data_IF_559013120968
#
_entry.id   IF_559013120968
#
_cell.length_a   1.000
_cell.length_b   1.000
_cell.length_c   1.000
_cell.angle_alpha   90.00
_cell.angle_beta   90.00
_cell.angle_gamma   90.00
#
_symmetry.space_group_name_H-M   'P 1'
#
loop_
_entity.id
_entity.type
_entity.pdbx_description
1 polymer ?
#
# COMPACT_ATOMS: atom_id res chain seq x y z
N UNK A 1 -36.88 -9.13 -14.73
CA UNK A 1 -35.92 -8.74 -14.56
C UNK A 1 -34.27 -9.63 -13.44
N UNK A 2 -33.78 -10.09 -14.48
CA UNK A 2 -32.71 -11.28 -14.27
C UNK A 2 -31.66 -9.94 -13.58
N UNK A 3 -30.53 -9.72 -12.63
CA UNK A 3 -29.39 -9.15 -12.71
C UNK A 3 -28.30 -10.50 -13.10
N UNK A 4 -27.71 -9.69 -14.05
CA UNK A 4 -26.88 -10.59 -14.21
C UNK A 4 -25.34 -11.00 -12.82
N UNK A 5 -25.14 -11.89 -13.33
CA UNK A 5 -24.13 -11.52 -12.18
C UNK A 5 -22.67 -10.82 -12.68
N UNK A 6 -22.38 -9.53 -12.16
CA UNK A 6 -21.24 -8.88 -13.19
C UNK A 6 -19.78 -9.44 -12.54
N UNK A 7 -19.27 -10.10 -13.51
CA UNK A 7 -18.09 -10.71 -13.63
C UNK A 7 -17.33 -9.82 -12.64
N UNK A 8 -16.39 -10.40 -11.38
CA UNK A 8 -15.34 -9.80 -10.36
C UNK A 8 -14.95 -8.65 -11.01
N UNK A 9 -14.81 -7.43 -10.83
CA UNK A 9 -13.79 -6.76 -11.76
C UNK A 9 -12.47 -6.91 -11.07
N UNK A 10 -11.65 -7.33 -11.83
CA UNK A 10 -10.16 -7.19 -11.82
C UNK A 10 -9.41 -6.31 -10.99
N UNK A 11 -8.71 -6.95 -10.51
CA UNK A 11 -7.14 -5.88 -9.41
C UNK A 11 -7.10 -4.52 -10.44
N UNK A 12 -7.33 -3.04 -9.73
CA UNK A 12 -7.28 -1.70 -10.40
C UNK A 12 -5.40 -1.82 -10.97
N UNK A 13 -5.95 -1.25 -12.35
CA UNK A 13 -4.48 -0.92 -13.17
C UNK A 13 -3.47 -0.29 -12.13
N UNK A 14 -2.20 -0.21 -11.47
CA UNK A 14 -1.10 0.75 -11.34
C UNK A 14 -1.03 1.34 -12.14
N UNK A 15 -0.66 2.76 -12.28
CA UNK A 15 0.33 3.53 -13.66
C UNK A 15 1.44 3.84 -12.51
N UNK A 16 2.88 3.92 -13.09
CA UNK A 16 3.85 4.44 -12.22
C UNK A 16 3.56 6.14 -11.76
N UNK A 17 4.25 6.00 -10.63
CA UNK A 17 4.00 7.09 -9.85
C UNK A 17 5.21 7.56 -8.98
N UNK A 18 5.72 9.03 -8.98
CA UNK A 18 6.52 9.52 -7.74
C UNK A 18 5.97 10.57 -7.42
N UNK A 19 6.65 10.35 -5.81
CA UNK A 19 6.19 11.01 -4.61
C UNK A 19 7.05 12.27 -4.16
N UNK A 20 7.91 13.64 -4.64
CA UNK A 20 8.55 14.34 -4.17
C UNK A 20 8.78 14.74 -3.10
N UNK A 21 10.08 14.81 -2.04
CA UNK A 21 9.84 15.47 -0.81
C UNK A 21 9.43 14.02 0.04
N UNK A 22 9.73 12.69 -0.55
CA UNK A 22 9.15 11.87 0.17
C UNK A 22 10.39 10.25 0.01
N UNK A 23 10.69 9.30 1.14
CA UNK A 23 11.26 8.49 0.47
C UNK A 23 10.76 6.68 1.20
N UNK A 24 10.91 6.16 1.07
CA UNK A 24 10.53 5.13 1.50
C UNK A 24 11.46 3.78 2.07
N UNK A 25 11.87 4.11 3.28
CA UNK A 25 12.87 3.43 3.91
C UNK A 25 12.73 1.81 4.40
N UNK A 26 13.32 0.96 4.60
CA UNK A 26 13.15 -0.08 5.44
C UNK A 26 12.94 0.24 6.97
N UNK A 27 12.16 -0.55 7.42
CA UNK A 27 11.59 -0.29 8.66
C UNK A 27 12.21 -1.36 9.49
N UNK A 28 12.60 -0.48 11.07
CA UNK A 28 13.14 -1.94 11.66
C UNK A 28 12.39 -2.75 12.19
N UNK A 29 12.34 -4.45 12.25
CA UNK A 29 11.87 -5.25 12.27
C UNK A 29 10.09 -5.38 11.94
N UNK A 30 10.09 -4.76 10.37
CA UNK A 30 9.09 -5.42 9.61
C UNK A 30 9.60 -5.51 8.22
N UNK A 31 8.70 -6.36 7.10
CA UNK A 31 9.10 -6.77 5.99
C UNK A 31 8.49 -5.79 4.89
N UNK A 32 8.12 -4.33 5.12
CA UNK A 32 6.94 -3.46 4.11
C UNK A 32 7.87 -2.51 4.69
N UNK A 33 7.76 -0.97 4.03
CA UNK A 33 8.35 -0.09 4.06
C UNK A 33 7.48 0.93 4.69
N UNK A 34 7.92 2.05 4.44
CA UNK A 34 7.59 3.05 5.17
C UNK A 34 7.71 4.30 4.38
N UNK A 35 6.34 4.99 4.13
CA UNK A 35 6.84 5.84 3.50
C UNK A 35 7.18 7.62 4.54
N UNK A 36 7.87 8.36 4.29
CA UNK A 36 8.09 9.48 5.05
C UNK A 36 8.81 10.52 4.67
N UNK A 37 8.86 11.45 5.35
CA UNK A 37 9.35 12.68 4.84
C UNK A 37 10.55 12.80 4.41
N UNK A 38 11.08 13.49 3.49
CA UNK A 38 12.50 13.79 2.97
C UNK A 38 12.79 14.51 1.95
N UNK A 39 13.04 15.69 2.32
CA UNK A 39 12.64 17.21 1.19
C UNK A 39 13.18 16.71 0.11
N UNK A 40 14.68 16.28 0.13
CA UNK A 40 15.42 16.16 -1.02
C UNK A 40 15.67 15.16 -1.52
N UNK A 41 14.83 14.15 -1.50
CA UNK A 41 13.96 12.89 -2.26
C UNK A 41 13.29 12.47 -2.99
N UNK A 42 13.16 11.63 -3.63
CA UNK A 42 11.37 10.96 -4.01
C UNK A 42 11.47 9.89 -4.15
N UNK A 43 10.12 9.61 -3.64
CA UNK A 43 9.43 7.70 -3.50
C UNK A 43 9.05 8.00 -4.99
N UNK A 44 9.27 6.66 -5.35
CA UNK A 44 8.96 5.86 -6.87
C UNK A 44 7.64 4.84 -6.39
N UNK A 45 6.36 4.52 -6.76
CA UNK A 45 5.71 3.59 -6.67
C UNK A 45 4.64 3.54 -7.72
N UNK A 46 3.56 2.83 -7.10
CA UNK A 46 2.26 2.68 -8.20
C UNK A 46 1.32 3.41 -7.77
N UNK A 47 0.11 3.97 -8.46
CA UNK A 47 -0.57 4.80 -8.13
C UNK A 47 -2.26 3.97 -9.05
N UNK A 48 -2.79 3.40 -8.03
CA UNK A 48 -4.16 2.64 -8.36
C UNK A 48 -5.21 3.58 -8.07
N UNK A 49 -5.95 3.61 -9.26
CA UNK A 49 -7.16 4.28 -9.53
C UNK A 49 -8.65 3.65 -10.24
N UNK A 50 -9.29 4.51 -9.72
CA UNK A 50 -10.96 3.52 -10.00
C UNK A 50 -10.74 2.54 -8.76
N UNK A 51 -10.31 2.78 -7.31
CA UNK A 51 -10.61 2.46 -6.28
C UNK A 51 -12.11 2.23 -6.01
N UNK A 52 -12.95 0.32 -5.77
CA UNK A 52 -13.92 0.87 -5.46
C UNK A 52 -14.34 0.74 -3.48
N UNK A 53 -15.17 1.18 -3.37
CA UNK A 53 -15.08 0.89 -1.56
C UNK A 53 -14.65 -0.05 -0.92
N UNK A 54 -15.15 -1.30 -1.72
CA UNK A 54 -14.18 -2.36 -0.88
C UNK A 54 -12.81 -2.78 -1.09
N UNK A 55 -12.11 -2.66 -2.53
CA UNK A 55 -10.76 -2.77 -2.41
C UNK A 55 -10.09 -1.38 -1.25
N UNK A 56 -10.74 -0.17 -1.28
CA UNK A 56 -10.59 1.12 -0.51
C UNK A 56 -9.94 0.11 1.38
N UNK A 57 -11.35 -0.89 1.38
CA UNK A 57 -11.51 -1.10 3.02
C UNK A 57 -11.06 -2.53 2.59
N UNK A 58 -9.84 -3.14 1.72
CA UNK A 58 -8.97 -3.97 1.83
C UNK A 58 -7.49 -3.37 2.60
N UNK A 59 -7.25 -2.25 1.44
CA UNK A 59 -5.98 -1.71 1.67
C UNK A 59 -6.22 -1.33 3.47
N UNK A 60 -7.44 0.04 3.48
CA UNK A 60 -7.21 0.03 5.28
C UNK A 60 -7.22 -0.97 6.00
N UNK A 61 -7.56 -2.04 5.79
CA UNK A 61 -7.59 -2.97 6.91
C UNK A 61 -5.99 -4.06 6.66
N UNK A 62 -5.57 -3.43 5.88
CA UNK A 62 -3.87 -4.25 5.85
C UNK A 62 -3.11 -3.10 6.03
N UNK A 63 -3.52 -2.25 6.29
CA UNK A 63 -2.66 -1.13 6.62
C UNK A 63 -3.10 -0.95 8.40
N UNK A 64 -1.83 -1.37 9.25
CA UNK A 64 -2.06 -0.99 10.42
C UNK A 64 -2.30 0.08 10.71
N UNK A 65 -2.92 0.12 12.27
CA UNK A 65 -3.61 1.52 12.51
C UNK A 65 -2.26 2.87 13.12
N UNK A 66 -0.89 2.30 12.86
CA UNK A 66 0.42 3.14 13.00
C UNK A 66 0.75 3.75 11.66
N UNK A 67 -0.21 3.24 10.59
CA UNK A 67 0.24 4.49 9.53
C UNK A 67 -1.45 5.59 9.87
N UNK A 68 -0.50 6.82 9.09
CA UNK A 68 -1.34 7.85 9.18
C UNK A 68 -2.01 8.10 7.07
N UNK A 69 -3.14 7.73 6.77
CA UNK A 69 -3.74 8.14 5.52
C UNK A 69 -3.35 9.68 4.50
N UNK A 70 -2.46 9.87 4.10
CA UNK A 70 -2.16 11.27 4.03
C UNK A 70 -2.30 11.53 2.54
N UNK A 71 -2.91 12.56 1.73
CA UNK A 71 -2.94 13.39 0.36
C UNK A 71 -1.47 14.09 0.42
N UNK A 72 -0.67 13.48 -1.25
CA UNK A 72 0.47 13.68 -1.52
C UNK A 72 0.49 14.40 -2.72
N UNK A 73 1.36 15.30 -2.66
CA UNK A 73 1.31 16.10 -4.42
C UNK A 73 2.40 15.08 -5.63
N UNK A 74 1.81 14.29 -6.50
CA UNK A 74 2.87 13.67 -7.68
C UNK A 74 3.38 14.43 -8.15
N UNK A 75 4.64 14.03 -8.59
CA UNK A 75 5.59 14.76 -9.90
C UNK A 75 4.01 15.47 -11.10
N UNK A 76 3.49 14.11 -11.57
CA UNK A 76 2.23 14.61 -12.67
C UNK A 76 1.68 15.78 -12.12
N UNK A 77 1.38 16.09 -10.94
CA UNK A 77 0.80 17.54 -10.40
C UNK A 77 -0.58 16.85 -10.18
N UNK A 78 -0.72 15.40 -9.88
CA UNK A 78 -1.99 15.45 -10.06
C UNK A 78 -2.15 14.59 -8.03
N UNK A 79 -3.07 14.65 -7.59
CA UNK A 79 -2.94 14.14 -5.82
C UNK A 79 -3.16 12.73 -6.15
N UNK A 80 -2.35 11.56 -5.01
CA UNK A 80 -2.52 10.55 -4.44
C UNK A 80 -2.80 10.50 -3.20
N UNK A 81 -3.56 9.74 -2.47
CA UNK A 81 -3.57 9.25 -1.22
C UNK A 81 -2.44 8.11 -0.97
N UNK A 82 -1.53 7.90 0.13
CA UNK A 82 -1.05 6.72 0.83
C UNK A 82 -0.65 6.89 2.00
N UNK A 83 -0.36 5.77 2.68
CA UNK A 83 -0.11 5.70 4.27
C UNK A 83 1.15 5.88 4.40
N UNK A 84 1.57 6.58 4.85
CA UNK A 84 2.54 7.55 5.62
C UNK A 84 2.87 6.52 6.64
N UNK A 85 4.01 6.92 7.25
CA UNK A 85 4.74 6.42 8.61
C UNK A 85 5.04 7.23 9.74
N UNK A 86 3.77 7.63 10.97
CA UNK A 86 4.19 8.83 11.39
C UNK A 86 5.51 8.75 11.83
N UNK A 87 6.45 8.02 12.29
CA UNK A 87 7.51 8.21 13.32
C UNK A 87 7.14 6.60 13.72
N UNK A 88 9.09 6.30 14.13
CA UNK A 88 9.32 4.84 14.29
C UNK A 88 10.95 4.67 14.08
N UNK A 89 11.16 3.70 14.43
CA UNK A 89 12.81 3.37 13.86
C UNK A 89 12.45 3.27 12.53
N UNK A 90 13.33 4.07 11.19
CA UNK A 90 13.83 3.51 10.04
C UNK A 90 15.32 3.53 9.77
N UNK A 91 15.59 2.87 8.87
CA UNK A 91 16.97 2.21 8.42
C UNK A 91 17.27 3.50 7.48
N UNK A 92 18.30 3.90 7.49
CA UNK A 92 18.90 4.55 6.59
C UNK A 92 18.73 3.95 4.91
N UNK A 93 19.04 3.04 5.05
CA UNK A 93 18.62 2.26 3.65
C UNK A 93 17.43 2.63 3.36
N UNK A 94 17.07 2.67 1.64
CA UNK A 94 15.38 2.55 1.21
C UNK A 94 15.16 0.74 1.00
N UNK A 95 13.98 0.76 1.38
CA UNK A 95 13.40 -1.22 0.96
C UNK A 95 13.42 -0.92 -0.38
N UNK A 96 13.74 -2.42 -0.18
CA UNK A 96 13.89 -2.92 -2.29
C UNK A 96 12.80 -3.97 -2.13
N UNK A 97 12.08 -3.56 -3.18
CA UNK A 97 10.86 -4.30 -3.81
C UNK A 97 11.53 -5.93 -4.12
N UNK A 98 12.57 -5.85 -5.00
CA UNK A 98 12.91 -7.12 -5.90
C UNK A 98 13.38 -7.91 -4.61
N UNK A 99 13.98 -7.79 -3.75
CA UNK A 99 14.54 -8.48 -2.04
C UNK A 99 13.29 -8.76 -1.53
N UNK A 100 12.21 -8.34 -1.31
CA UNK A 100 11.16 -8.97 -0.90
C UNK A 100 10.35 -9.71 -1.29
N UNK A 101 10.36 -9.65 -3.32
CA UNK A 101 9.15 -10.46 -3.67
C UNK A 101 10.22 -12.08 -3.76
N UNK A 102 11.94 -11.73 -3.90
CA UNK A 102 12.70 -13.06 -3.57
C UNK A 102 12.28 -13.92 -2.35
N UNK A 103 12.45 -12.61 -1.22
CA UNK A 103 12.80 -12.97 -0.02
C UNK A 103 11.95 -13.60 0.71
N UNK A 104 10.64 -12.60 0.78
CA UNK A 104 9.82 -12.46 2.16
C UNK A 104 8.04 -12.65 1.22
N UNK A 105 8.30 -12.86 0.09
CA UNK A 105 6.56 -12.51 -0.52
C UNK A 105 5.78 -13.70 -0.06
N UNK A 106 6.65 -15.20 -0.76
CA UNK A 106 6.29 -16.70 -0.30
C UNK A 106 5.53 -16.65 1.12
N UNK A 107 6.23 -16.23 1.84
CA UNK A 107 5.73 -16.23 3.67
C UNK A 107 4.86 -15.46 4.09
N UNK A 108 5.07 -14.24 3.10
CA UNK A 108 4.06 -12.81 3.56
C UNK A 108 2.44 -13.41 3.00
N UNK A 109 2.58 -13.64 1.96
CA UNK A 109 1.16 -14.32 1.41
C UNK A 109 0.25 -15.37 1.54
N UNK A 110 1.34 -16.46 2.09
CA UNK A 110 1.09 -17.58 3.05
C UNK A 110 0.16 -17.13 4.90
N UNK A 111 1.31 -15.91 5.46
CA UNK A 111 0.33 -15.42 6.43
C UNK A 111 -0.92 -14.43 6.05
N UNK A 112 -1.15 -13.82 5.12
CA UNK A 112 -1.70 -12.98 4.47
C UNK A 112 -2.99 -13.81 4.45
N UNK A 113 -2.89 -14.93 3.60
CA UNK A 113 -4.25 -16.14 3.34
C UNK A 113 -4.25 -16.50 4.78
N UNK A 114 -3.97 -17.00 5.69
CA UNK A 114 -4.66 -17.40 6.82
C UNK A 114 -4.98 -16.54 7.75
N UNK A 115 -5.22 -15.00 7.45
CA UNK A 115 -5.98 -13.70 8.22
C UNK A 115 -7.03 -13.62 7.10
N UNK A 116 -6.82 -13.27 5.86
CA UNK A 116 -7.93 -13.17 4.88
C UNK A 116 -9.29 -13.54 4.94
N UNK A 117 -9.49 -14.86 5.85
CA UNK A 117 -11.25 -14.94 6.23
C UNK A 117 -11.47 -14.13 7.13
N UNK A 118 -10.63 -13.72 7.99
CA UNK A 118 -11.28 -13.14 9.07
C UNK A 118 -11.27 -11.54 8.21
N UNK A 119 -10.24 -10.72 7.61
CA UNK A 119 -10.42 -9.63 6.98
C UNK A 119 -11.54 -9.71 6.11
N UNK A 120 -11.86 -10.69 5.56
CA UNK A 120 -13.72 -10.85 4.48
C UNK A 120 -14.40 -10.39 5.63
N UNK A 121 -14.56 -11.45 7.03
CA UNK A 121 -15.65 -11.30 7.43
C UNK A 121 -15.86 -9.80 8.64
N UNK A 122 -14.75 -8.87 8.58
CA UNK A 122 -15.01 -7.45 9.00
C UNK A 122 -15.28 -6.36 8.00
N UNK A 123 -14.62 -6.32 6.96
CA UNK A 123 -15.08 -5.56 6.18
C UNK A 123 -16.81 -5.74 5.18
N UNK A 124 -17.80 -6.18 5.75
CA UNK A 124 -19.00 -7.17 5.53
C UNK A 124 -19.94 -5.86 6.63
N UNK A 125 -19.52 -5.22 7.21
CA UNK A 125 -20.38 -4.73 8.53
C UNK A 125 -19.78 -3.47 8.48
#
# INVERSE_FOLDING_TARGET
MGRHPTAPKPWPEGTSAIANGWRAPALEGRVYPGLVLAADSAAAGLLLTDLSQREWGILDAFEDDRYDLHKLCLTSGAPGWAYVWPGGEVRDEDWDAEHFVTRHLQEYATRCARIAPDLAADAVH
#
